data_IF_468328845221
#
_entry.id   IF_468328845221
#
_cell.length_a   1.000
_cell.length_b   1.000
_cell.length_c   1.000
_cell.angle_alpha   90.00
_cell.angle_beta   90.00
_cell.angle_gamma   90.00
#
_symmetry.space_group_name_H-M   'P 1'
#
loop_
_entity.id
_entity.type
_entity.pdbx_description
1 polymer ?
#
# COMPACT_ATOMS: atom_id res chain seq x y z
N UNK A 1 0.44 6.05 -16.24
CA UNK A 1 0.09 7.04 -17.34
C UNK A 1 -1.30 7.14 -17.86
N UNK A 2 -2.03 5.70 -18.42
CA UNK A 2 -3.07 5.74 -19.05
C UNK A 2 -4.04 6.22 -18.35
N UNK A 3 -4.42 6.54 -16.77
CA UNK A 3 -5.36 6.76 -15.94
C UNK A 3 -5.10 7.90 -15.25
N UNK A 4 -5.50 9.30 -15.83
CA UNK A 4 -4.85 10.34 -14.86
C UNK A 4 -5.33 10.51 -13.69
N UNK A 5 -6.64 10.28 -13.89
CA UNK A 5 -7.35 10.81 -12.71
C UNK A 5 -7.85 10.21 -11.46
N UNK A 6 -7.24 8.50 -11.75
CA UNK A 6 -7.28 7.41 -10.61
C UNK A 6 -5.99 7.43 -9.31
N UNK A 7 -6.51 7.40 -7.95
CA UNK A 7 -5.35 7.25 -7.36
C UNK A 7 -4.97 6.02 -6.96
N UNK A 8 -3.85 5.55 -6.55
CA UNK A 8 -3.83 3.99 -5.98
C UNK A 8 -3.07 4.20 -4.79
N UNK A 9 -3.92 3.12 -4.41
CA UNK A 9 -3.82 2.76 -2.62
C UNK A 9 -3.05 1.53 -2.91
N UNK A 10 -1.67 2.13 -1.83
CA UNK A 10 -0.94 0.44 -1.98
C UNK A 10 -0.96 0.15 -0.38
N UNK A 11 -1.43 -0.73 0.24
CA UNK A 11 -1.65 -1.68 1.05
C UNK A 11 -0.80 -2.76 1.41
N UNK A 12 -0.14 -2.62 2.76
CA UNK A 12 0.57 -3.62 3.46
C UNK A 12 0.33 -4.10 4.03
N UNK A 13 0.66 -5.80 4.26
CA UNK A 13 0.11 -6.68 5.51
C UNK A 13 1.44 -7.83 5.48
N UNK A 14 0.74 -8.23 6.18
CA UNK A 14 1.47 -9.69 7.34
C UNK A 14 1.23 -10.85 7.08
N UNK A 15 1.43 -11.54 7.86
CA UNK A 15 0.55 -13.16 8.32
C UNK A 15 0.54 -12.97 10.06
N UNK A 16 -0.19 -13.69 10.57
CA UNK A 16 -0.23 -13.49 11.95
C UNK A 16 0.70 -13.81 13.26
N UNK A 17 2.04 -14.56 12.80
CA UNK A 17 3.23 -14.60 13.47
C UNK A 17 3.96 -13.34 13.94
N UNK A 18 4.66 -13.06 15.40
CA UNK A 18 4.97 -12.16 15.81
C UNK A 18 4.47 -11.33 16.59
N UNK A 19 5.09 -9.92 17.23
CA UNK A 19 4.07 -8.74 17.91
C UNK A 19 3.74 -8.36 16.76
N UNK A 20 2.31 -7.54 17.68
CA UNK A 20 1.25 -6.32 16.86
C UNK A 20 2.43 -5.24 16.00
N UNK A 21 3.12 -4.74 16.98
CA UNK A 21 4.20 -3.62 16.94
C UNK A 21 5.29 -4.04 15.59
N UNK A 22 5.84 -4.99 15.66
CA UNK A 22 6.67 -5.53 14.25
C UNK A 22 5.96 -5.83 13.08
N UNK A 23 4.75 -6.06 13.61
CA UNK A 23 4.09 -6.32 11.95
C UNK A 23 3.68 -5.23 11.42
N UNK A 24 3.04 -4.28 12.14
CA UNK A 24 3.21 -2.98 11.98
C UNK A 24 3.79 -2.22 10.83
N UNK A 25 5.44 -2.19 11.50
CA UNK A 25 6.60 -1.99 11.10
C UNK A 25 6.70 -2.67 9.97
N UNK A 26 6.76 -3.78 9.84
CA UNK A 26 6.86 -4.63 8.36
C UNK A 26 5.61 -4.34 7.29
N UNK A 27 4.68 -4.26 7.90
CA UNK A 27 3.08 -3.75 6.51
C UNK A 27 3.82 -2.61 5.80
N UNK A 28 4.18 -1.59 6.94
CA UNK A 28 4.34 -0.31 6.46
C UNK A 28 5.72 -0.12 5.47
N UNK A 29 6.75 -0.91 5.95
CA UNK A 29 8.18 -0.75 5.18
C UNK A 29 7.44 -1.82 4.11
N UNK A 30 7.06 -2.81 3.84
CA UNK A 30 6.44 -3.31 2.32
C UNK A 30 5.67 -2.37 1.78
N UNK A 31 5.05 -1.14 2.15
CA UNK A 31 4.07 -0.62 1.50
C UNK A 31 5.45 0.41 0.93
N UNK A 32 6.08 1.09 1.63
CA UNK A 32 6.78 2.44 1.28
C UNK A 32 7.76 1.53 0.05
N UNK A 33 8.53 0.56 0.03
CA UNK A 33 9.39 -0.18 -0.93
C UNK A 33 8.69 -0.52 -2.24
N UNK A 34 7.69 -0.22 -2.13
CA UNK A 34 6.31 -0.49 -3.51
C UNK A 34 6.01 0.41 -3.89
N UNK A 35 5.97 1.63 -3.09
CA UNK A 35 5.58 3.23 -3.76
C UNK A 35 6.89 3.92 -4.21
N UNK A 36 8.29 3.79 -4.08
CA UNK A 36 9.39 3.68 -3.70
C UNK A 36 9.65 3.50 -5.35
N UNK A 37 9.40 2.28 -5.27
CA UNK A 37 9.54 1.50 -6.94
C UNK A 37 8.83 2.18 -7.74
N UNK A 38 7.55 2.51 -7.88
CA UNK A 38 6.66 3.16 -8.76
C UNK A 38 7.02 4.64 -8.73
N UNK A 39 7.64 5.09 -7.63
CA UNK A 39 7.77 6.69 -8.45
C UNK A 39 9.34 6.55 -9.16
N UNK A 40 10.01 5.97 -8.84
CA UNK A 40 11.17 5.41 -9.59
C UNK A 40 10.91 5.37 -11.20
N UNK A 41 9.59 4.47 -11.42
CA UNK A 41 9.05 4.52 -12.71
C UNK A 41 8.40 5.41 -13.09
N UNK A 42 8.56 6.39 -12.70
CA UNK A 42 7.24 7.83 -13.27
C UNK A 42 6.20 8.05 -12.67
N UNK A 43 5.55 7.11 -11.45
CA UNK A 43 4.45 7.01 -11.24
C UNK A 43 4.57 8.46 -10.05
N UNK A 44 3.36 9.83 -10.62
CA UNK A 44 3.78 11.06 -9.23
C UNK A 44 3.50 9.88 -7.76
N UNK A 45 4.08 10.12 -6.69
CA UNK A 45 3.83 10.33 -5.52
C UNK A 45 2.62 10.78 -5.03
N UNK A 46 2.11 12.07 -5.46
CA UNK A 46 0.91 12.66 -4.90
C UNK A 46 -0.47 11.67 -5.71
N UNK A 47 -0.41 10.78 -6.67
CA UNK A 47 -1.43 9.92 -7.05
C UNK A 47 -0.84 8.54 -6.52
N UNK A 48 -0.51 8.92 -5.12
CA UNK A 48 -0.02 7.57 -4.37
C UNK A 48 -0.27 7.07 -3.04
N UNK A 49 -1.16 6.81 -2.26
CA UNK A 49 -1.77 6.91 -0.97
C UNK A 49 -1.06 5.48 -0.37
N UNK A 50 -0.53 5.62 1.08
CA UNK A 50 -0.08 4.07 1.59
C UNK A 50 -0.68 3.71 2.55
N UNK A 51 -0.99 2.87 2.85
CA UNK A 51 -1.69 2.12 4.29
C UNK A 51 -1.15 0.94 4.69
N UNK A 52 -1.24 0.34 5.76
CA UNK A 52 -0.83 -0.79 6.43
C UNK A 52 -1.83 -1.02 7.56
N UNK A 53 -1.20 -2.02 7.77
CA UNK A 53 -2.14 -3.14 8.26
C UNK A 53 -1.98 -4.05 9.28
N UNK A 54 -0.45 -4.29 9.35
CA UNK A 54 0.00 -4.97 9.55
C UNK A 54 -0.53 -6.77 9.77
N UNK A 55 -1.26 -7.23 10.78
CA UNK A 55 -1.85 -8.76 11.04
C UNK A 55 -3.70 -8.38 11.21
N UNK A 56 -3.85 -7.63 11.26
CA UNK A 56 -5.13 -7.25 11.33
C UNK A 56 -6.16 -7.49 10.23
N UNK A 57 -5.44 -7.80 8.99
CA UNK A 57 -6.25 -8.01 8.01
C UNK A 57 -5.96 -9.24 7.21
N UNK A 58 -6.05 -10.49 7.80
CA UNK A 58 -5.44 -11.16 7.00
C UNK A 58 -6.59 -11.95 5.94
N UNK A 59 -6.24 -12.61 5.00
CA UNK A 59 -6.65 -13.27 3.93
C UNK A 59 -7.56 -14.75 5.28
N UNK A 60 -6.57 -15.02 5.50
CA UNK A 60 -6.71 -16.83 5.94
C UNK A 60 -6.11 -16.38 7.79
N UNK A 61 -7.56 -16.90 8.54
CA UNK A 61 -7.30 -16.02 9.71
C UNK A 61 -6.87 -17.30 10.54
N UNK A 62 -5.59 -17.01 11.34
CA UNK A 62 -4.83 -18.67 11.77
C UNK A 62 -5.22 -18.33 13.06
N UNK A 63 -6.10 -17.40 13.62
CA UNK A 63 -6.62 -17.76 15.12
C UNK A 63 -7.51 -18.21 14.99
N UNK A 64 -8.36 -18.40 14.31
CA UNK A 64 -9.78 -19.14 13.94
C UNK A 64 -8.95 -20.36 13.15
N UNK A 65 -8.51 -20.42 13.10
CA UNK A 65 -7.81 -22.03 12.21
C UNK A 65 -6.13 -22.54 12.13
N UNK A 66 -5.61 -23.85 12.24
CA UNK A 66 -4.43 -24.29 11.87
C UNK A 66 -3.88 -23.53 10.60
N UNK A 67 -3.55 -22.94 10.15
CA UNK A 67 -2.69 -22.39 9.10
C UNK A 67 -1.51 -22.89 8.80
N UNK A 68 -1.19 -23.40 7.55
CA UNK A 68 -0.12 -24.14 6.49
C UNK A 68 0.61 -23.00 6.05
N UNK A 69 1.82 -23.38 6.03
CA UNK A 69 2.60 -22.31 5.50
C UNK A 69 1.99 -21.42 4.10
N UNK A 70 1.65 -21.84 3.51
CA UNK A 70 1.18 -21.75 2.11
C UNK A 70 -0.15 -20.47 2.17
N UNK A 71 -0.62 -20.94 3.37
CA UNK A 71 -1.87 -19.69 3.59
C UNK A 71 -1.30 -18.35 4.63
N UNK A 72 -0.21 -18.88 5.64
CA UNK A 72 0.75 -17.32 6.11
C UNK A 72 1.64 -16.75 4.59
N UNK A 73 1.75 -17.58 3.29
CA UNK A 73 2.37 -17.21 2.19
C UNK A 73 1.27 -15.90 1.90
N UNK A 74 -0.12 -16.68 2.08
CA UNK A 74 -1.27 -15.54 1.06
C UNK A 74 -1.53 -14.16 1.81
N UNK A 75 -1.15 -14.50 3.15
CA UNK A 75 -1.62 -12.89 3.80
C UNK A 75 0.18 -12.25 3.74
N UNK A 76 0.72 -12.65 3.70
CA UNK A 76 2.12 -12.03 3.19
C UNK A 76 1.99 -11.09 1.96
N UNK A 77 1.55 -10.15 1.61
CA UNK A 77 1.39 -9.40 0.21
C UNK A 77 1.02 -8.14 0.55
N UNK A 78 1.08 -7.12 -0.72
CA UNK A 78 0.86 -5.82 -0.70
C UNK A 78 -0.42 -5.73 -1.96
N UNK A 79 -1.47 -4.90 -1.96
CA UNK A 79 -2.31 -4.71 -2.50
C UNK A 79 -2.29 -3.73 -3.09
N UNK A 80 -2.82 -3.72 -4.33
CA UNK A 80 -2.33 -2.14 -5.16
C UNK A 80 -4.10 -1.82 -5.72
N UNK A 81 -4.79 -1.02 -5.29
CA UNK A 81 -6.32 -0.43 -5.62
C UNK A 81 -6.48 0.62 -6.02
N UNK A 82 -7.10 0.60 -6.99
CA UNK A 82 -7.27 1.59 -7.97
C UNK A 82 -8.57 2.54 -7.82
N UNK A 83 -8.61 3.87 -7.29
CA UNK A 83 -10.29 4.79 -6.67
C UNK A 83 -10.04 5.85 -7.44
N UNK A 84 -11.83 6.10 -7.94
CA UNK A 84 -11.70 7.40 -8.17
C UNK A 84 -11.09 8.79 -6.91
N UNK A 85 -9.89 9.53 -6.95
CA UNK A 85 -10.12 10.83 -6.42
C UNK A 85 -11.10 11.45 -6.53
N UNK A 86 -11.27 12.29 -5.30
CA UNK A 86 -11.99 12.92 -4.97
C UNK A 86 -11.86 15.06 -5.67
N UNK A 87 -10.43 14.22 -5.80
CA UNK A 87 -9.41 15.43 -6.74
C UNK A 87 -9.36 15.32 -7.63
N UNK A 88 -9.33 16.34 -8.52
CA UNK A 88 -8.94 16.57 -10.10
C UNK A 88 -7.57 16.76 -10.26
N UNK A 89 -6.75 15.60 -10.44
CA UNK A 89 -5.10 15.84 -10.18
C UNK A 89 -4.93 15.90 -12.01
N UNK A 90 -5.00 17.30 -12.27
CA UNK A 90 -4.61 18.32 -13.61
C UNK A 90 -3.62 18.31 -14.51
N UNK A 91 -2.14 17.42 -13.60
CA UNK A 91 -1.09 17.34 -14.32
C UNK A 91 -0.65 18.91 -14.68
N UNK A 92 0.50 19.41 -14.07
CA UNK A 92 1.02 20.35 -14.52
C UNK A 92 0.81 21.49 -14.01
N UNK A 93 0.92 23.29 -13.50
CA UNK A 93 1.92 23.65 -13.02
C UNK A 93 2.46 23.79 -11.69
N UNK A 94 3.26 23.76 -10.74
CA UNK A 94 3.50 24.49 -9.63
C UNK A 94 4.44 25.86 -10.71
N UNK A 95 3.18 26.88 -10.72
CA UNK A 95 3.92 28.11 -10.43
C UNK A 95 4.08 28.85 -9.15
N UNK A 96 5.50 28.25 -8.81
CA UNK A 96 5.69 28.79 -7.21
C UNK A 96 5.62 30.59 -7.03
N UNK A 97 4.50 31.04 -7.37
CA UNK A 97 4.81 32.43 -6.89
C UNK A 97 5.15 33.26 -5.73
N UNK A 98 6.34 33.21 -5.98
CA UNK A 98 7.39 33.38 -4.69
C UNK A 98 7.28 35.35 -5.34
N UNK A 99 6.52 36.10 -3.94
CA UNK A 99 6.63 37.62 -4.07
C UNK A 99 8.19 37.90 -3.17
#
# INVERSE_FOLDING_TARGET
KRMPNLMLYIEGHTDQRGSEEYNQTLSERRADVVKEYLTNRGVPGERMEEKWFGKTHPINDCNELTCTDAMHQLNRRTELRVGKSSFTYTGRQKKVDTM
#
